data_IF_720966845051
#
_entry.id   IF_720966845051
#
_cell.length_a   1.000
_cell.length_b   1.000
_cell.length_c   1.000
_cell.angle_alpha   90.00
_cell.angle_beta   90.00
_cell.angle_gamma   90.00
#
_symmetry.space_group_name_H-M   'P 1'
#
loop_
_entity.id
_entity.type
_entity.pdbx_description
1 polymer ?
#
# COMPACT_ATOMS: atom_id res chain seq x y z
N UNK A 1 -47.26 20.87 -23.43
CA UNK A 1 -48.16 19.62 -22.52
C UNK A 1 -46.53 19.34 -21.82
N UNK A 2 -45.55 20.07 -20.54
CA UNK A 2 -44.26 19.73 -19.96
C UNK A 2 -44.84 18.59 -19.01
N UNK A 3 -44.45 17.96 -19.29
CA UNK A 3 -44.10 16.16 -18.24
C UNK A 3 -43.55 16.76 -16.88
N UNK A 4 -44.52 16.84 -16.12
CA UNK A 4 -43.74 16.85 -14.76
C UNK A 4 -43.36 16.10 -14.20
N UNK A 5 -42.01 15.75 -14.26
CA UNK A 5 -41.39 15.09 -13.32
C UNK A 5 -41.66 15.19 -12.03
N UNK A 6 -42.74 14.49 -11.36
CA UNK A 6 -43.16 13.97 -10.16
C UNK A 6 -42.15 13.61 -9.40
N UNK A 7 -41.23 14.45 -8.63
CA UNK A 7 -39.80 14.06 -8.21
C UNK A 7 -40.79 13.00 -6.86
N UNK A 8 -40.51 11.78 -6.91
CA UNK A 8 -40.90 10.93 -6.16
C UNK A 8 -39.69 11.20 -4.99
N UNK A 9 -39.21 12.22 -3.83
CA UNK A 9 -38.82 11.92 -2.69
C UNK A 9 -39.62 10.90 -1.98
N UNK A 10 -39.04 9.57 -1.91
CA UNK A 10 -39.06 8.72 -1.01
C UNK A 10 -39.32 9.15 0.50
N UNK A 11 -40.33 9.17 1.04
CA UNK A 11 -40.69 9.95 2.25
C UNK A 11 -40.29 8.96 3.24
N UNK A 12 -39.65 8.61 3.27
CA UNK A 12 -39.00 7.21 4.76
C UNK A 12 -39.41 7.92 5.78
N UNK A 13 -40.30 7.22 6.40
CA UNK A 13 -40.89 7.46 7.88
C UNK A 13 -39.92 7.53 8.85
N UNK A 14 -40.06 8.04 10.03
CA UNK A 14 -38.95 8.27 11.68
C UNK A 14 -38.83 6.82 11.39
N UNK A 15 -39.59 5.99 11.50
CA UNK A 15 -39.18 4.76 12.21
C UNK A 15 -37.89 3.96 11.09
N UNK A 16 -38.50 3.55 10.10
CA UNK A 16 -37.61 3.47 8.80
C UNK A 16 -35.92 3.53 8.82
N UNK A 17 -36.30 5.14 9.08
CA UNK A 17 -34.98 5.84 9.10
C UNK A 17 -34.00 5.51 10.46
N UNK A 18 -34.96 5.44 11.64
CA UNK A 18 -34.22 4.64 12.77
C UNK A 18 -33.34 3.54 12.10
N UNK A 19 -34.52 2.43 12.08
CA UNK A 19 -34.00 1.00 11.93
C UNK A 19 -32.48 0.67 10.63
N UNK A 20 -32.64 1.71 9.68
CA UNK A 20 -31.80 1.62 8.85
C UNK A 20 -30.43 2.14 9.69
N UNK A 21 -30.14 3.18 10.64
CA UNK A 21 -29.18 3.74 11.54
C UNK A 21 -28.76 2.63 12.12
N UNK A 22 -30.10 1.74 12.65
CA UNK A 22 -29.32 0.99 14.16
C UNK A 22 -28.77 -0.13 13.20
N UNK A 23 -29.28 -0.72 11.87
CA UNK A 23 -28.21 -1.83 10.81
C UNK A 23 -27.16 -1.47 10.53
N UNK A 24 -26.76 -0.10 10.11
CA UNK A 24 -25.85 0.54 9.74
C UNK A 24 -25.01 0.30 10.80
N UNK A 25 -25.15 0.87 12.08
CA UNK A 25 -23.64 0.79 13.12
C UNK A 25 -23.71 -0.76 13.66
N UNK A 26 -24.75 -1.74 13.37
CA UNK A 26 -24.37 -3.12 13.19
C UNK A 26 -23.28 -3.71 12.40
N UNK A 27 -23.68 -2.76 11.26
CA UNK A 27 -22.98 -3.68 9.90
C UNK A 27 -20.85 -2.85 10.33
N UNK A 28 -21.01 -1.71 10.58
CA UNK A 28 -20.14 -1.06 11.31
C UNK A 28 -19.11 -1.88 12.07
N UNK A 29 -20.16 -2.31 13.04
CA UNK A 29 -19.50 -3.54 14.40
C UNK A 29 -19.17 -4.38 13.89
N UNK A 30 -19.69 -4.99 12.87
CA UNK A 30 -20.02 -6.64 12.59
C UNK A 30 -18.23 -6.36 11.63
N UNK A 31 -18.08 -5.11 10.80
CA UNK A 31 -16.66 -5.26 10.06
C UNK A 31 -15.75 -5.03 11.10
N UNK A 32 -15.67 -4.32 12.35
CA UNK A 32 -14.28 -3.77 12.91
C UNK A 32 -14.37 -4.69 13.66
N UNK A 33 -15.38 -5.85 14.71
CA UNK A 33 -14.82 -7.25 15.01
C UNK A 33 -14.52 -8.05 13.94
N UNK A 34 -14.98 -8.16 12.61
CA UNK A 34 -14.33 -8.87 11.76
C UNK A 34 -12.83 -8.81 11.47
N UNK A 35 -12.70 -7.64 11.34
CA UNK A 35 -11.24 -6.67 11.16
C UNK A 35 -10.26 -7.51 12.56
N UNK A 36 -10.75 -7.51 13.31
CA UNK A 36 -9.84 -8.07 14.70
C UNK A 36 -9.89 -9.65 14.43
N UNK A 37 -10.64 -10.23 14.24
CA UNK A 37 -10.27 -11.38 13.12
C UNK A 37 -10.95 -12.35 14.64
N UNK A 38 -12.21 -11.85 14.72
CA UNK A 38 -13.53 -12.83 15.28
C UNK A 38 -14.03 -13.92 14.04
N UNK A 39 -14.54 -15.00 14.68
CA UNK A 39 -15.42 -15.80 14.10
C UNK A 39 -16.76 -14.97 13.69
N UNK A 40 -17.26 -15.42 12.45
CA UNK A 40 -18.65 -15.31 12.20
C UNK A 40 -20.16 -16.10 13.15
N UNK A 41 -19.56 -17.07 13.04
CA UNK A 41 -20.72 -17.75 14.34
C UNK A 41 -20.49 -16.89 15.53
N UNK A 42 -19.38 -16.35 16.15
CA UNK A 42 -19.49 -15.35 17.33
C UNK A 42 -20.27 -14.30 17.33
N UNK A 43 -20.11 -13.32 16.27
CA UNK A 43 -20.63 -12.24 15.66
C UNK A 43 -22.50 -12.79 15.32
N UNK A 44 -22.43 -13.39 14.96
CA UNK A 44 -23.81 -13.88 14.73
C UNK A 44 -24.69 -13.87 16.06
N UNK A 45 -24.13 -14.47 16.66
CA UNK A 45 -24.53 -14.83 18.08
C UNK A 45 -24.82 -13.63 19.02
N UNK A 46 -23.86 -13.07 19.00
CA UNK A 46 -23.58 -11.43 19.74
C UNK A 46 -24.40 -9.85 19.07
N UNK A 47 -24.77 -10.29 17.44
CA UNK A 47 -25.54 -9.22 17.04
C UNK A 47 -26.91 -9.60 16.64
N UNK A 48 -27.31 -10.71 17.07
CA UNK A 48 -28.49 -11.36 16.61
C UNK A 48 -29.27 -10.82 15.46
N UNK A 49 -28.26 -10.90 14.03
CA UNK A 49 -29.02 -10.65 12.96
C UNK A 49 -29.25 -12.28 12.01
N UNK A 50 -30.06 -12.18 10.91
CA UNK A 50 -30.67 -13.08 10.08
C UNK A 50 -29.22 -13.43 8.98
N UNK A 51 -28.92 -14.58 9.28
CA UNK A 51 -28.01 -15.41 8.43
C UNK A 51 -27.93 -15.02 7.24
N UNK A 52 -28.70 -14.27 6.66
CA UNK A 52 -28.63 -13.72 4.73
C UNK A 52 -27.87 -12.71 4.81
N UNK A 53 -28.19 -11.86 5.89
CA UNK A 53 -27.55 -10.37 5.94
C UNK A 53 -25.99 -10.29 6.37
N UNK A 54 -26.56 -11.50 7.53
CA UNK A 54 -24.54 -12.00 7.50
C UNK A 54 -23.33 -12.68 5.97
N UNK A 55 -24.24 -13.38 5.59
CA UNK A 55 -23.71 -13.89 4.24
C UNK A 55 -23.65 -12.45 3.14
N UNK A 56 -24.40 -11.55 3.36
CA UNK A 56 -23.98 -9.94 2.35
C UNK A 56 -22.64 -9.56 2.94
N UNK A 57 -22.85 -9.63 4.17
CA UNK A 57 -21.81 -8.52 5.17
C UNK A 57 -20.47 -9.12 4.54
N UNK A 58 -20.80 -10.43 4.72
CA UNK A 58 -19.37 -11.23 4.60
C UNK A 58 -18.54 -10.88 3.36
N UNK A 59 -19.39 -10.86 2.04
CA UNK A 59 -19.03 -10.98 0.82
C UNK A 59 -18.31 -9.43 0.69
N UNK A 60 -19.02 -8.62 1.09
CA UNK A 60 -18.58 -7.17 1.29
C UNK A 60 -17.45 -6.69 1.83
N UNK A 61 -17.20 -7.24 3.09
CA UNK A 61 -15.66 -7.50 4.15
C UNK A 61 -15.07 -8.20 3.47
N UNK A 62 -15.27 -9.29 2.72
CA UNK A 62 -14.28 -9.92 1.65
C UNK A 62 -13.79 -9.38 0.46
N UNK A 63 -14.26 -8.47 -0.43
CA UNK A 63 -13.90 -7.31 -0.96
C UNK A 63 -13.61 -6.40 -0.74
N UNK A 64 -13.62 -5.59 0.19
CA UNK A 64 -12.86 -4.52 1.57
C UNK A 64 -11.66 -5.11 1.58
N UNK A 65 -11.54 -6.54 2.54
CA UNK A 65 -9.91 -6.94 2.57
C UNK A 65 -9.45 -7.07 1.56
N UNK A 66 -9.66 -7.47 0.12
CA UNK A 66 -8.75 -8.11 -1.11
C UNK A 66 -8.50 -6.86 -1.71
N UNK A 67 -9.07 -5.63 -1.08
CA UNK A 67 -8.80 -4.00 -1.33
C UNK A 67 -7.49 -3.60 -1.40
N UNK A 68 -8.11 -3.53 0.79
CA UNK A 68 -6.85 -3.30 1.23
C UNK A 68 -5.57 -3.85 1.05
N UNK A 69 -5.85 -5.26 1.28
CA UNK A 69 -4.40 -5.96 1.00
C UNK A 69 -3.77 -5.91 -0.78
N UNK A 70 -4.48 -5.57 -1.70
CA UNK A 70 -3.90 -5.00 -2.81
C UNK A 70 -3.26 -4.00 -2.09
N UNK A 71 -3.85 -2.97 -2.21
CA UNK A 71 -3.37 -1.50 -1.81
C UNK A 71 -2.02 -1.96 -0.86
N UNK A 72 -1.69 -2.65 0.45
CA UNK A 72 -0.56 -2.83 1.00
C UNK A 72 0.77 -2.85 0.08
N UNK A 73 0.03 -4.57 -0.39
CA UNK A 73 1.04 -5.20 -1.55
C UNK A 73 1.56 -3.67 -2.23
N UNK A 74 0.38 -3.25 -2.99
CA UNK A 74 1.17 -1.87 -3.65
C UNK A 74 2.02 -1.22 -3.88
N UNK A 75 1.31 -0.53 -2.15
CA UNK A 75 2.58 0.53 -1.46
C UNK A 75 3.89 -0.51 -0.88
N UNK A 76 4.23 -1.46 -0.63
CA UNK A 76 5.59 -2.33 -0.13
C UNK A 76 6.09 -2.24 -1.26
N UNK A 77 5.69 -2.45 -2.14
CA UNK A 77 6.37 -3.02 -4.05
C UNK A 77 6.68 -1.16 -3.77
N UNK A 78 6.20 -0.23 -3.93
CA UNK A 78 6.67 0.94 -4.38
C UNK A 78 7.83 1.70 -3.50
N UNK A 79 7.08 1.56 -2.47
CA UNK A 79 8.49 1.56 -1.09
C UNK A 79 9.58 0.67 -1.67
N UNK A 80 10.06 -0.43 -1.51
CA UNK A 80 10.91 -1.05 -2.06
C UNK A 80 11.87 -0.29 -3.41
N UNK A 81 10.98 -0.37 -4.60
CA UNK A 81 11.58 0.55 -5.76
C UNK A 81 12.11 1.92 -5.47
N UNK A 82 11.40 2.23 -4.38
CA UNK A 82 11.69 4.03 -4.22
C UNK A 82 12.92 3.74 -3.47
N UNK A 83 13.07 3.08 -2.52
CA UNK A 83 14.50 2.69 -1.57
C UNK A 83 15.36 2.44 -2.58
N UNK A 84 15.34 1.55 -3.33
CA UNK A 84 16.59 1.07 -4.79
C UNK A 84 16.67 1.77 -5.26
N UNK A 85 15.62 3.05 -5.82
CA UNK A 85 16.19 4.29 -6.54
C UNK A 85 16.64 5.33 -6.35
N UNK A 86 16.92 5.23 -4.59
CA UNK A 86 17.27 6.39 -3.87
C UNK A 86 18.70 5.85 -3.74
N UNK A 87 19.23 4.62 -3.11
CA UNK A 87 20.49 4.20 -3.09
C UNK A 87 21.25 3.88 -4.28
N UNK A 88 20.40 3.84 -5.57
CA UNK A 88 21.41 4.04 -6.73
C UNK A 88 21.96 5.77 -7.12
N UNK A 89 20.90 7.37 -6.56
CA UNK A 89 21.16 7.97 -7.18
C UNK A 89 22.88 8.18 -5.79
N UNK A 90 22.16 7.76 -5.06
CA UNK A 90 23.26 8.17 -3.71
C UNK A 90 24.70 7.36 -4.04
N UNK A 91 24.76 6.07 -4.16
CA UNK A 91 25.98 5.45 -4.97
C UNK A 91 27.06 6.69 -5.87
N UNK A 92 25.62 6.16 -7.10
CA UNK A 92 26.12 7.37 -7.99
C UNK A 92 26.84 8.45 -7.92
N UNK A 93 26.01 9.10 -6.78
CA UNK A 93 26.84 10.73 -6.12
C UNK A 93 27.83 10.51 -5.74
N UNK A 94 27.96 9.47 -4.75
CA UNK A 94 29.87 9.41 -4.07
C UNK A 94 30.43 8.67 -5.57
N UNK A 95 30.42 7.81 -6.20
CA UNK A 95 31.39 7.73 -6.91
C UNK A 95 31.70 8.94 -7.93
N UNK A 96 30.64 9.91 -8.46
CA UNK A 96 31.06 10.80 -8.94
C UNK A 96 32.08 11.54 -8.22
N UNK A 97 32.04 11.51 -6.94
CA UNK A 97 32.57 12.67 -5.32
C UNK A 97 34.21 11.95 -5.91
N UNK A 98 34.35 10.46 -5.75
CA UNK A 98 35.77 9.92 -5.95
C UNK A 98 35.90 9.85 -6.94
N UNK A 99 35.43 9.74 -8.25
CA UNK A 99 36.45 10.21 -9.32
C UNK A 99 36.80 11.14 -10.11
N UNK A 100 35.97 12.73 -9.41
CA UNK A 100 36.16 13.83 -9.42
C UNK A 100 37.30 14.04 -8.07
N UNK A 101 37.94 13.72 -6.98
CA UNK A 101 38.91 13.68 -6.03
C UNK A 101 40.32 13.05 -7.00
N UNK A 102 39.71 11.92 -7.17
CA UNK A 102 40.92 10.68 -7.91
C UNK A 102 41.53 11.46 -9.35
N UNK A 103 40.71 12.12 -10.23
CA UNK A 103 40.78 13.09 -11.17
C UNK A 103 41.67 14.11 -11.08
N UNK A 104 41.99 14.46 -9.68
CA UNK A 104 42.91 15.78 -9.69
C UNK A 104 43.83 15.22 -8.82
N UNK A 105 44.17 13.81 -8.28
CA UNK A 105 45.02 14.07 -7.54
C UNK A 105 46.18 12.96 -7.94
N UNK A 106 47.52 14.30 -7.51
CA UNK A 106 48.73 13.72 -8.33
C UNK A 106 49.41 12.32 -7.71
N UNK A 107 49.79 11.50 -8.44
CA UNK A 107 50.06 9.79 -8.05
C UNK A 107 51.28 9.71 -7.74
N UNK A 108 52.43 10.44 -7.77
CA UNK A 108 53.83 10.69 -8.05
C UNK A 108 54.35 10.14 -6.47
N UNK A 109 53.41 10.27 -5.41
CA UNK A 109 53.51 9.63 -4.22
C UNK A 109 52.90 8.32 -3.77
N UNK A 110 52.49 7.33 -4.73
CA UNK A 110 51.78 5.84 -4.78
C UNK A 110 53.01 5.38 -5.55
N UNK A 111 53.23 4.17 -4.55
CA UNK A 111 53.86 3.23 -4.69
C UNK A 111 53.54 2.35 -6.28
N UNK A 112 54.51 2.13 -7.17
CA UNK A 112 54.44 1.87 -8.26
C UNK A 112 53.52 0.71 -8.48
N UNK A 113 54.16 -0.60 -7.44
CA UNK A 113 53.43 -1.85 -7.39
C UNK A 113 51.32 -1.61 -7.87
N UNK A 114 51.28 -0.57 -6.59
CA UNK A 114 49.54 -0.70 -6.66
C UNK A 114 49.33 -0.20 -7.83
N UNK A 115 49.92 0.95 -8.53
CA UNK A 115 49.51 1.66 -9.77
C UNK A 115 49.39 0.50 -10.86
N UNK A 116 50.38 -0.40 -10.89
CA UNK A 116 50.38 -1.42 -11.53
C UNK A 116 49.21 -1.90 -11.62
N UNK A 117 48.60 -2.48 -9.77
CA UNK A 117 47.29 -3.57 -9.97
C UNK A 117 46.45 -2.51 -10.45
N UNK A 118 46.81 -1.31 -10.02
CA UNK A 118 45.20 -0.48 -10.42
C UNK A 118 45.14 -0.15 -12.23
N UNK A 119 46.27 -0.19 -12.55
CA UNK A 119 46.07 -0.08 -14.35
C UNK A 119 45.18 -1.57 -14.80
N UNK A 120 45.85 -2.56 -14.40
CA UNK A 120 45.14 -4.12 -14.39
C UNK A 120 43.56 -4.12 -14.26
N UNK A 121 43.40 -3.72 -12.70
CA UNK A 121 41.62 -3.36 -12.36
C UNK A 121 40.96 -2.40 -13.33
N UNK A 122 41.98 -1.83 -14.06
CA UNK A 122 40.80 -0.76 -14.86
C UNK A 122 40.58 -1.28 -15.96
N UNK A 123 41.81 -1.90 -17.03
CA UNK A 123 41.52 -2.62 -17.93
C UNK A 123 40.37 -3.92 -18.14
N UNK A 124 40.77 -4.97 -16.94
CA UNK A 124 39.64 -5.57 -17.04
C UNK A 124 38.14 -5.46 -16.87
N UNK A 125 38.05 -4.09 -16.55
CA UNK A 125 36.70 -3.55 -16.69
C UNK A 125 36.22 -2.76 -18.24
N UNK A 126 37.03 -2.35 -18.91
CA UNK A 126 36.96 -1.72 -20.40
C UNK A 126 36.48 -2.51 -21.54
N UNK A 127 37.08 -4.26 -21.42
CA UNK A 127 36.48 -5.54 -22.14
C UNK A 127 35.46 -5.98 -22.37
#
# INVERSE_FOLDING_TARGET
MSEEIEDYEEHETPAEKKERIKLEKAREKYFDERMKGKSIQSLSDSLWINEDLILEWEKQFQEYSRVIKKFEIEKAVNDNKQRKTDRVKNLSSLLNRINKEISKRDFSDVPTDKLIILGFKLNEHLE
#
